data_IF_799256103732
#
_entry.id   IF_799256103732
#
_cell.length_a   1.000
_cell.length_b   1.000
_cell.length_c   1.000
_cell.angle_alpha   90.00
_cell.angle_beta   90.00
_cell.angle_gamma   90.00
#
_symmetry.space_group_name_H-M   'P 1'
#
loop_
_entity.id
_entity.type
_entity.pdbx_description
1 polymer ?
#
# COMPACT_ATOMS: atom_id res chain seq x y z
N UNK A 1 18.69 13.80 13.65
CA UNK A 1 17.57 12.47 14.10
C UNK A 1 16.79 13.02 12.15
N UNK A 2 16.56 12.17 11.41
CA UNK A 2 15.85 12.46 10.00
C UNK A 2 14.65 11.65 10.63
N UNK A 3 13.49 12.67 10.13
CA UNK A 3 12.13 12.59 9.94
C UNK A 3 11.71 11.90 8.85
N UNK A 4 11.60 11.15 8.39
CA UNK A 4 11.00 10.67 6.91
C UNK A 4 10.23 11.92 6.23
N UNK A 5 9.96 11.80 5.13
CA UNK A 5 8.82 12.89 4.87
C UNK A 5 7.10 12.07 4.79
N UNK A 6 7.48 10.53 4.62
CA UNK A 6 5.94 9.33 4.71
C UNK A 6 5.77 10.47 6.26
N UNK A 7 6.48 9.86 7.51
CA UNK A 7 5.92 10.27 8.74
C UNK A 7 5.25 11.16 9.85
N UNK A 8 3.92 10.90 8.84
CA UNK A 8 2.91 12.04 9.41
C UNK A 8 2.78 11.58 11.08
N UNK A 9 3.32 13.04 11.87
CA UNK A 9 2.71 12.77 13.50
C UNK A 9 4.20 12.34 13.91
N UNK A 10 4.71 12.51 13.52
CA UNK A 10 6.24 12.04 14.42
C UNK A 10 6.52 12.53 15.63
N UNK A 11 6.88 11.94 16.25
CA UNK A 11 7.58 12.64 17.76
C UNK A 11 9.01 12.29 18.06
N UNK A 12 9.52 13.16 18.87
CA UNK A 12 11.07 13.21 19.26
C UNK A 12 10.58 13.57 20.43
N UNK A 13 11.39 13.26 21.82
CA UNK A 13 11.64 12.91 22.96
C UNK A 13 12.58 13.03 23.36
N UNK A 14 13.83 13.39 24.22
CA UNK A 14 14.85 13.76 24.70
C UNK A 14 14.57 13.36 26.49
N UNK A 15 14.71 12.23 27.05
CA UNK A 15 14.01 12.00 28.96
C UNK A 15 12.91 12.11 29.09
N UNK A 16 11.86 12.00 28.24
CA UNK A 16 10.72 12.14 28.23
C UNK A 16 10.25 13.50 27.71
N UNK A 17 11.06 14.31 27.76
CA UNK A 17 10.71 15.86 27.04
C UNK A 17 10.40 16.10 25.50
N UNK A 18 9.02 16.13 25.00
CA UNK A 18 9.18 16.52 23.89
C UNK A 18 9.52 17.42 23.18
N UNK A 19 10.31 17.66 22.25
CA UNK A 19 10.22 18.72 21.23
C UNK A 19 8.74 19.07 20.58
N UNK A 20 8.71 20.14 19.92
CA UNK A 20 8.32 21.23 19.44
C UNK A 20 7.47 20.50 17.96
N UNK A 21 6.24 19.80 17.99
CA UNK A 21 6.03 19.30 16.72
C UNK A 21 6.37 19.72 15.20
N UNK A 22 6.59 20.95 14.83
CA UNK A 22 7.20 22.06 14.17
C UNK A 22 8.66 21.31 13.58
N UNK A 23 9.69 21.19 14.64
CA UNK A 23 10.82 20.44 15.03
C UNK A 23 10.80 19.12 14.48
N UNK A 24 9.74 18.61 14.88
CA UNK A 24 9.49 17.17 14.36
C UNK A 24 8.94 16.85 13.05
N UNK A 25 8.42 17.78 12.16
CA UNK A 25 7.82 18.01 11.12
C UNK A 25 8.38 16.23 9.87
N UNK A 26 7.46 16.22 8.84
CA UNK A 26 8.29 15.31 8.17
C UNK A 26 8.94 15.79 6.99
N UNK A 27 10.29 15.26 6.58
CA UNK A 27 10.57 15.57 5.37
C UNK A 27 12.24 16.25 5.89
N UNK A 28 12.22 16.89 7.20
CA UNK A 28 13.56 17.19 7.25
C UNK A 28 13.78 16.68 8.74
N UNK A 29 15.51 17.33 9.54
CA UNK A 29 16.10 16.83 10.30
C UNK A 29 15.82 17.56 11.96
N UNK A 30 15.54 16.53 12.50
CA UNK A 30 15.21 17.17 13.86
C UNK A 30 16.86 17.41 14.47
N UNK A 31 17.18 18.59 14.89
CA UNK A 31 18.13 18.87 15.27
C UNK A 31 18.28 19.15 16.74
N UNK A 32 19.05 18.51 17.69
CA UNK A 32 18.83 18.58 19.35
C UNK A 32 20.33 19.24 19.66
N UNK A 33 20.36 20.29 20.25
CA UNK A 33 21.31 21.04 20.15
C UNK A 33 21.30 21.47 21.60
N UNK A 34 22.27 20.44 22.99
CA UNK A 34 22.25 20.97 24.06
C UNK A 34 23.46 19.97 24.34
N UNK A 35 23.90 20.13 25.84
CA UNK A 35 24.58 19.34 26.07
C UNK A 35 24.42 18.38 27.12
N UNK A 36 25.29 17.28 26.05
CA UNK A 36 24.73 15.72 26.23
C UNK A 36 25.53 14.96 27.64
N UNK A 37 24.86 13.70 28.31
CA UNK A 37 25.26 13.59 29.60
C UNK A 37 25.38 12.07 29.61
N UNK A 38 26.01 10.81 29.86
CA UNK A 38 25.93 9.75 29.79
C UNK A 38 24.96 9.59 30.82
N UNK A 39 23.55 8.26 29.66
CA UNK A 39 22.38 8.11 30.26
C UNK A 39 21.60 9.00 29.49
N UNK A 40 21.33 9.87 28.40
CA UNK A 40 20.76 10.65 27.76
C UNK A 40 19.79 9.56 26.83
N UNK A 41 18.73 10.17 26.68
CA UNK A 41 17.89 8.73 25.52
C UNK A 41 17.38 9.83 24.92
N UNK A 42 17.38 9.47 23.44
CA UNK A 42 16.42 10.05 22.54
C UNK A 42 15.78 8.95 21.99
N UNK A 43 14.24 9.34 22.19
CA UNK A 43 13.30 8.40 21.90
C UNK A 43 12.44 9.12 20.42
N UNK A 44 12.35 8.53 19.27
CA UNK A 44 11.58 8.58 17.89
C UNK A 44 10.64 7.98 17.89
N UNK A 45 9.47 8.36 17.74
CA UNK A 45 7.90 7.53 17.75
C UNK A 45 7.65 8.21 16.04
N UNK A 46 7.93 6.89 14.90
CA UNK A 46 7.22 7.44 14.05
C UNK A 46 6.22 6.51 13.68
N UNK A 47 4.79 7.11 13.73
CA UNK A 47 3.64 6.34 13.13
C UNK A 47 3.47 5.90 11.88
N UNK A 48 3.45 4.54 12.07
CA UNK A 48 3.29 3.95 10.47
C UNK A 48 2.05 2.97 10.04
N UNK A 49 1.45 4.25 9.66
CA UNK A 49 -0.22 3.66 9.26
C UNK A 49 -0.19 2.92 7.85
N UNK A 50 -0.92 2.35 7.76
CA UNK A 50 -1.02 2.08 5.85
C UNK A 50 -1.62 2.99 5.36
N UNK A 51 -1.12 3.77 4.48
CA UNK A 51 -1.57 4.95 3.50
C UNK A 51 -1.96 4.31 2.09
N UNK A 52 -2.80 5.00 1.25
CA UNK A 52 -3.38 4.75 -0.24
C UNK A 52 -2.80 6.16 -0.09
N UNK A 53 -2.21 5.30 -1.46
CA UNK A 53 -1.43 6.67 -2.39
C UNK A 53 -1.36 6.66 -4.05
N UNK A 54 -1.53 7.99 -4.10
CA UNK A 54 -2.61 8.07 -5.71
C UNK A 54 -1.40 8.61 -6.22
N UNK A 55 -1.25 8.96 -7.83
CA UNK A 55 -0.38 9.02 -8.70
C UNK A 55 -0.57 10.70 -9.06
N UNK A 56 0.07 11.58 -9.28
CA UNK A 56 -0.23 12.71 -10.25
C UNK A 56 -1.41 12.42 -11.41
N UNK A 57 -2.11 13.43 -11.35
CA UNK A 57 -3.26 12.92 -12.58
C UNK A 57 -2.68 13.13 -13.94
N UNK A 58 -1.73 13.47 -14.15
CA UNK A 58 -0.85 12.99 -15.53
C UNK A 58 -0.01 12.04 -15.85
N UNK A 59 -0.16 10.99 -14.64
CA UNK A 59 0.50 9.90 -15.31
C UNK A 59 -0.82 8.56 -15.34
N UNK A 60 -0.81 9.00 -16.92
CA UNK A 60 -2.58 8.14 -17.40
C UNK A 60 -2.20 6.74 -16.82
N UNK A 61 -1.13 5.96 -17.03
CA UNK A 61 -1.47 4.64 -16.66
C UNK A 61 -1.81 3.91 -15.16
N UNK A 62 -1.64 5.19 -14.07
CA UNK A 62 -1.98 4.75 -13.14
C UNK A 62 -3.65 5.53 -12.86
N UNK A 63 -4.38 6.34 -13.70
CA UNK A 63 -5.40 7.11 -13.29
C UNK A 63 -6.39 6.20 -12.76
N UNK A 64 -7.10 6.47 -12.00
CA UNK A 64 -8.35 5.68 -11.11
C UNK A 64 -7.54 3.98 -10.21
N UNK A 65 -5.70 4.61 -9.92
CA UNK A 65 -5.69 3.24 -9.37
C UNK A 65 -4.99 3.83 -8.00
N UNK A 66 -4.52 3.14 -7.37
CA UNK A 66 -4.23 3.27 -5.31
C UNK A 66 -3.13 2.23 -5.30
N UNK A 67 -2.14 2.57 -4.62
CA UNK A 67 -1.08 2.28 -3.92
C UNK A 67 -1.33 1.76 -2.73
N UNK A 68 -0.27 0.65 -2.14
CA UNK A 68 -0.87 0.94 -0.83
C UNK A 68 0.96 1.16 -0.21
N UNK A 69 1.10 1.58 0.80
CA UNK A 69 2.58 2.31 1.33
C UNK A 69 2.50 1.59 3.29
N UNK A 70 3.12 1.30 3.86
CA UNK A 70 3.33 1.81 4.85
C UNK A 70 4.43 1.95 5.84
N UNK A 71 4.58 2.86 6.39
CA UNK A 71 5.89 3.64 6.75
C UNK A 71 6.94 3.71 5.39
N UNK A 72 8.29 3.31 5.21
CA UNK A 72 9.00 3.55 3.92
C UNK A 72 8.69 2.50 2.74
N UNK A 73 7.59 1.20 3.18
CA UNK A 73 7.34 0.05 2.39
C UNK A 73 6.31 0.25 1.16
N UNK A 74 6.98 0.06 0.03
CA UNK A 74 5.28 0.14 -0.70
C UNK A 74 5.33 -1.60 -1.15
N UNK A 75 4.19 -1.38 -1.03
CA UNK A 75 3.47 -3.04 -1.00
C UNK A 75 2.63 -3.27 -2.61
N UNK A 76 2.26 -4.92 -2.81
CA UNK A 76 2.44 -5.56 -3.96
C UNK A 76 1.46 -7.14 -3.44
N UNK A 77 0.58 -7.26 -4.80
CA UNK A 77 -0.69 -8.38 -4.41
C UNK A 77 0.24 -8.88 -5.72
N UNK A 78 0.34 -9.82 -5.04
CA UNK A 78 1.27 -11.48 -5.99
C UNK A 78 0.33 -12.59 -5.92
N UNK A 79 0.03 -13.58 -7.21
CA UNK A 79 -0.36 -14.84 -7.35
C UNK A 79 -0.53 -15.74 -6.04
N UNK A 80 1.05 -16.00 -5.87
CA UNK A 80 1.28 -16.76 -4.81
C UNK A 80 0.10 -16.61 -3.51
N UNK A 81 0.02 -15.44 -3.36
CA UNK A 81 -1.49 -15.59 -2.29
C UNK A 81 -2.94 -15.48 -3.10
N UNK A 82 -3.42 -16.03 -4.00
CA UNK A 82 -4.06 -15.59 -4.67
C UNK A 82 -4.39 -16.72 -5.80
N UNK A 83 -5.19 -17.71 -4.85
CA UNK A 83 -5.32 -19.42 -5.95
C UNK A 83 -6.70 -18.56 -6.97
N UNK A 84 -7.12 -17.41 -7.34
CA UNK A 84 -8.48 -17.00 -7.75
C UNK A 84 -8.41 -16.05 -9.09
N UNK A 85 -8.20 -15.95 -10.35
CA UNK A 85 -8.79 -14.95 -11.01
C UNK A 85 -7.17 -14.36 -11.66
N UNK A 86 -7.01 -13.02 -12.13
CA UNK A 86 -5.75 -12.58 -12.18
C UNK A 86 -5.38 -11.23 -11.14
N UNK A 87 -4.83 -11.20 -10.59
CA UNK A 87 -4.61 -9.92 -9.52
C UNK A 87 -4.55 -8.71 -9.73
N UNK A 88 -4.27 -8.68 -11.39
CA UNK A 88 -4.62 -7.42 -11.96
C UNK A 88 -5.66 -6.47 -11.93
N UNK A 89 -6.67 -7.66 -11.64
CA UNK A 89 -8.41 -7.57 -11.46
C UNK A 89 -9.23 -6.84 -10.39
N UNK A 90 -8.05 -7.23 -9.65
CA UNK A 90 -8.17 -6.77 -8.39
C UNK A 90 -8.93 -4.78 -7.67
N UNK A 91 -9.91 -4.83 -7.09
CA UNK A 91 -10.67 -3.30 -7.16
C UNK A 91 -10.24 -3.24 -5.50
N UNK A 92 -10.11 -2.56 -5.14
CA UNK A 92 -9.82 -2.21 -3.46
C UNK A 92 -11.00 -1.15 -3.44
N UNK A 93 -11.75 -1.04 -2.35
CA UNK A 93 -12.71 -0.58 -2.12
C UNK A 93 -12.12 0.90 -1.75
N UNK A 94 -12.66 1.85 -1.60
CA UNK A 94 -11.86 2.99 -1.00
C UNK A 94 -12.25 3.26 0.43
N UNK A 95 -13.42 3.24 0.90
CA UNK A 95 -13.59 2.46 2.21
C UNK A 95 -13.10 1.41 2.72
N UNK A 96 -12.38 0.33 2.52
CA UNK A 96 -12.20 -0.97 3.21
C UNK A 96 -11.32 -0.65 4.44
N UNK A 97 -11.50 -1.27 5.49
CA UNK A 97 -10.46 -1.32 6.68
C UNK A 97 -9.42 -2.01 5.81
N UNK A 98 -7.94 -2.03 5.84
CA UNK A 98 -6.88 -2.35 5.65
C UNK A 98 -5.83 -2.78 6.66
N UNK A 99 -5.88 -3.53 7.30
CA UNK A 99 -5.41 -4.75 8.05
C UNK A 99 -4.02 -4.57 8.02
N UNK A 100 -3.10 -4.26 9.08
CA UNK A 100 -1.27 -4.77 8.86
C UNK A 100 -1.19 -6.13 9.74
N UNK A 101 -0.61 -6.86 9.56
CA UNK A 101 -0.28 -8.12 10.47
C UNK A 101 1.33 -8.41 10.71
N UNK A 102 1.96 -8.66 11.69
CA UNK A 102 3.38 -9.54 11.27
C UNK A 102 2.83 -10.74 10.96
N UNK A 103 4.06 -11.61 9.99
CA UNK A 103 3.92 -12.65 9.42
C UNK A 103 5.47 -13.32 9.76
N UNK A 104 5.93 -13.53 10.72
CA UNK A 104 7.18 -13.96 11.34
C UNK A 104 8.07 -15.00 10.23
N UNK A 105 6.62 -16.24 9.75
CA UNK A 105 6.95 -17.73 9.11
C UNK A 105 7.14 -17.16 7.64
N UNK A 106 6.59 -15.57 6.78
CA UNK A 106 6.52 -15.38 5.65
C UNK A 106 7.75 -14.59 5.38
N UNK A 107 8.60 -14.37 4.48
CA UNK A 107 9.35 -13.76 3.70
C UNK A 107 10.57 -13.57 4.65
N UNK A 108 11.02 -14.55 5.63
CA UNK A 108 11.79 -13.84 6.72
C UNK A 108 11.58 -12.65 7.60
N UNK A 109 10.08 -12.95 7.59
CA UNK A 109 9.79 -12.14 8.70
C UNK A 109 8.91 -10.44 8.07
N UNK A 110 7.47 -10.02 7.20
CA UNK A 110 6.98 -9.34 6.70
C UNK A 110 5.88 -9.01 7.50
N UNK A 111 5.47 -7.43 7.66
CA UNK A 111 4.26 -7.14 7.59
C UNK A 111 3.20 -7.70 6.79
N UNK A 112 2.20 -7.96 6.72
CA UNK A 112 1.47 -7.70 5.53
C UNK A 112 0.00 -7.35 5.49
N UNK A 113 -0.53 -6.63 3.78
CA UNK A 113 -1.67 -6.31 4.19
C UNK A 113 -2.60 -6.92 3.74
N UNK A 114 -4.21 -6.88 4.16
CA UNK A 114 -5.22 -7.51 4.39
C UNK A 114 -6.29 -7.17 4.23
N UNK A 115 -7.08 -6.90 3.10
CA UNK A 115 -8.60 -6.45 3.12
C UNK A 115 -9.38 -7.08 2.46
N UNK A 116 -10.94 -6.65 2.51
CA UNK A 116 -11.77 -6.92 1.65
C UNK A 116 -11.92 -6.55 0.33
N UNK A 117 -11.38 -6.96 -0.83
CA UNK A 117 -11.62 -6.60 -2.01
C UNK A 117 -12.60 -7.43 -2.94
N UNK A 118 -12.72 -6.74 -4.04
CA UNK A 118 -13.35 -7.04 -5.36
C UNK A 118 -12.90 -7.82 -6.41
N UNK A 119 -12.85 -8.59 -7.48
CA UNK A 119 -12.57 -8.76 -8.84
C UNK A 119 -13.68 -8.56 -9.57
N UNK A 120 -12.83 -7.32 -10.34
CA UNK A 120 -14.11 -7.10 -11.86
C UNK A 120 -13.22 -7.91 -12.82
N UNK A 121 -14.36 -8.62 -13.58
CA UNK A 121 -14.37 -9.71 -14.46
C UNK A 121 -14.88 -9.00 -15.74
N UNK A 122 -13.97 -9.20 -16.52
CA UNK A 122 -14.55 -8.51 -18.08
C UNK A 122 -15.59 -9.23 -18.76
N UNK A 123 -16.53 -8.47 -19.06
CA UNK A 123 -18.05 -8.74 -19.71
C UNK A 123 -18.33 -9.97 -20.68
N UNK A 124 -18.65 -10.96 -21.33
CA UNK A 124 -18.79 -11.25 -21.77
C UNK A 124 -18.38 -11.45 -23.11
N UNK A 125 -19.12 -10.20 -23.52
CA UNK A 125 -18.97 -9.52 -24.80
C UNK A 125 -17.14 -9.34 -25.43
N UNK A 126 -16.59 -9.61 -24.43
CA UNK A 126 -14.71 -8.94 -24.63
C UNK A 126 -14.31 -10.61 -24.75
N UNK A 127 -15.12 -11.86 -24.56
CA UNK A 127 -14.34 -13.31 -24.88
C UNK A 127 -13.86 -13.09 -26.83
N UNK A 128 -12.40 -13.10 -26.85
CA UNK A 128 -11.89 -13.42 -28.01
C UNK A 128 -11.86 -11.88 -28.89
N UNK A 129 -12.23 -10.88 -28.37
CA UNK A 129 -12.39 -9.51 -29.07
C UNK A 129 -11.12 -8.37 -27.94
N UNK A 130 -10.79 -7.89 -29.03
CA UNK A 130 -9.77 -7.03 -28.44
C UNK A 130 -9.96 -5.51 -28.52
N UNK A 131 -10.93 -5.12 -28.99
CA UNK A 131 -11.62 -3.84 -29.60
C UNK A 131 -13.31 -3.86 -29.88
N UNK A 132 -14.12 -3.17 -29.06
CA UNK A 132 -15.44 -2.98 -29.38
C UNK A 132 -15.16 -1.64 -29.48
N UNK A 133 -16.68 -1.56 -30.42
CA UNK A 133 -17.20 -0.23 -30.25
C UNK A 133 -18.08 -0.01 -29.13
N UNK A 134 -17.65 1.29 -28.86
CA UNK A 134 -18.45 1.55 -27.55
C UNK A 134 -19.82 1.61 -27.19
N UNK A 135 -20.45 1.53 -28.41
CA UNK A 135 -22.44 0.91 -28.34
C UNK A 135 -22.35 -0.64 -28.28
N UNK A 136 -21.53 -0.91 -28.52
CA UNK A 136 -21.16 -3.10 -28.12
C UNK A 136 -20.84 -3.06 -26.85
N UNK A 137 -20.03 -2.42 -26.13
CA UNK A 137 -19.52 -2.50 -24.83
C UNK A 137 -20.67 -1.56 -23.82
N UNK A 138 -21.19 -1.02 -24.30
CA UNK A 138 -22.52 -0.14 -23.31
C UNK A 138 -23.42 -0.96 -23.36
N UNK A 139 -23.75 -2.68 -24.08
CA UNK A 139 -24.44 -3.60 -23.81
C UNK A 139 -24.63 -5.08 -22.84
N UNK A 140 -23.44 -4.58 -22.26
CA UNK A 140 -23.16 -5.85 -21.36
C UNK A 140 -21.58 -4.82 -20.40
N UNK A 141 -22.09 -5.21 -19.03
CA UNK A 141 -21.12 -4.62 -18.10
C UNK A 141 -20.37 -5.62 -17.15
N UNK A 142 -19.15 -5.29 -16.84
CA UNK A 142 -18.14 -5.96 -16.36
C UNK A 142 -19.15 -6.90 -14.63
N UNK A 143 -18.63 -8.18 -14.75
CA UNK A 143 -18.79 -8.63 -13.70
C UNK A 143 -18.41 -7.98 -12.46
N UNK A 144 -18.63 -8.23 -10.68
CA UNK A 144 -17.60 -7.68 -9.84
C UNK A 144 -18.01 -9.10 -9.17
N UNK A 145 -16.83 -10.13 -8.61
CA UNK A 145 -17.06 -11.10 -7.53
C UNK A 145 -17.40 -10.61 -6.46
N UNK A 146 -18.49 -11.67 -5.68
CA UNK A 146 -18.15 -11.39 -4.13
C UNK A 146 -16.66 -10.75 -3.31
N UNK A 147 -17.25 -10.31 -2.32
CA UNK A 147 -15.42 -10.41 -1.82
C UNK A 147 -14.84 -11.24 -1.83
N UNK A 148 -13.27 -10.88 -1.66
CA UNK A 148 -12.46 -12.25 -1.79
C UNK A 148 -11.06 -10.88 -0.50
N UNK A 149 -10.98 -11.85 0.40
CA UNK A 149 -9.59 -11.50 0.77
C UNK A 149 -8.12 -11.23 -0.15
N UNK A 150 -8.01 -9.86 -0.71
CA UNK A 150 -6.48 -9.20 -0.94
C UNK A 150 -5.56 -9.54 0.44
N UNK A 151 -4.41 -10.16 -0.18
CA UNK A 151 -3.13 -10.06 0.32
C UNK A 151 -2.01 -9.85 -0.34
N UNK A 152 -1.56 -8.38 0.77
CA UNK A 152 -0.40 -7.78 0.18
C UNK A 152 0.93 -7.84 0.95
N UNK A 153 2.41 -8.19 0.22
CA UNK A 153 3.19 -8.54 0.66
C UNK A 153 4.19 -6.93 0.48
N UNK A 154 4.97 -6.71 1.15
CA UNK A 154 6.47 -5.50 0.36
C UNK A 154 6.97 -6.20 -0.61
N UNK A 155 6.86 -4.80 -1.29
CA UNK A 155 7.45 -4.79 -3.11
C UNK A 155 9.05 -5.75 -3.27
N UNK A 156 9.82 -5.84 -2.53
CA UNK A 156 10.87 -5.68 -2.42
C UNK A 156 11.30 -7.63 -2.17
N UNK A 157 9.99 -7.79 -1.50
CA UNK A 157 9.82 -9.75 -0.96
C UNK A 157 9.46 -10.22 -2.38
N UNK A 158 8.45 -9.71 -3.42
CA UNK A 158 8.15 -10.70 -4.58
C UNK A 158 9.14 -11.07 -5.77
N UNK A 159 8.81 -12.15 -5.78
CA UNK A 159 9.25 -13.08 -6.62
C UNK A 159 10.03 -14.20 -6.01
N UNK A 160 10.10 -14.27 -4.85
CA UNK A 160 10.57 -15.73 -3.71
C UNK A 160 9.49 -16.89 -3.56
N UNK A 161 8.75 -16.76 -4.37
CA UNK A 161 7.38 -17.92 -3.90
C UNK A 161 6.95 -18.68 -5.38
N UNK A 162 7.57 -18.21 -6.04
CA UNK A 162 7.48 -19.05 -7.71
C UNK A 162 7.24 -17.86 -8.65
N UNK A 163 6.73 -18.38 -9.98
CA UNK A 163 6.14 -17.80 -10.95
C UNK A 163 5.26 -16.87 -11.23
N UNK A 164 4.46 -15.10 -11.00
CA UNK A 164 3.38 -15.32 -11.31
C UNK A 164 3.26 -14.27 -11.64
N UNK A 165 1.98 -13.75 -11.67
CA UNK A 165 1.86 -12.14 -12.22
C UNK A 165 1.81 -11.12 -10.93
N UNK A 166 2.19 -10.28 -10.68
CA UNK A 166 2.06 -9.18 -10.12
C UNK A 166 2.03 -8.25 -10.13
N UNK A 167 0.81 -6.76 -9.53
CA UNK A 167 0.71 -5.38 -9.39
C UNK A 167 0.86 -4.81 -8.01
N UNK A 168 1.38 -4.00 -7.97
CA UNK A 168 1.17 -2.45 -6.98
C UNK A 168 0.53 -1.74 -7.24
N UNK A 169 -0.11 -1.57 -8.10
CA UNK A 169 -1.36 -0.35 -8.36
C UNK A 169 -2.72 -1.04 -8.73
N UNK A 170 -3.35 -1.40 -7.45
CA UNK A 170 -4.81 -1.51 -7.54
C UNK A 170 -5.51 -0.91 -8.40
N UNK A 171 -6.83 -1.88 -9.03
CA UNK A 171 -7.96 -0.36 -9.40
C UNK A 171 -8.60 0.28 -7.48
N UNK A 172 -9.01 1.47 -7.93
CA UNK A 172 -10.31 1.76 -6.88
C UNK A 172 -11.98 1.13 -7.24
N UNK A 173 -12.15 1.09 -6.05
CA UNK A 173 -13.87 0.70 -6.51
C UNK A 173 -14.52 1.34 -5.34
#
# INVERSE_FOLDING_TARGET
VRIPGWASGARVEINSESLPASEAAGGQYATMRRVWKVGDVVQVVLPMPVERIVSHPRVLEKANRVALRRGPLFYCVEAADHQIGDVRDFVLPDDVEIVAAMRPDLLGGVVVLTADAEMEMAAPGWHGALYRTADAAAKDQPGRSSSVTLTAIPYYAWANRGTGPMTVWLRRG
#
